data_IF_693067738495
#
_entry.id   IF_693067738495
#
_cell.length_a   1.000
_cell.length_b   1.000
_cell.length_c   1.000
_cell.angle_alpha   90.00
_cell.angle_beta   90.00
_cell.angle_gamma   90.00
#
_symmetry.space_group_name_H-M   'P 1'
#
loop_
_entity.id
_entity.type
_entity.pdbx_description
1 polymer ?
#
# COMPACT_ATOMS: atom_id res chain seq x y z
N UNK A 1 -6.76 3.16 13.97
CA UNK A 1 -7.42 4.22 14.02
C UNK A 1 -7.95 5.59 13.80
N UNK A 2 -6.87 5.87 12.78
CA UNK A 2 -6.52 7.69 12.41
C UNK A 2 -7.02 7.15 11.31
N UNK A 3 -6.65 6.73 10.38
CA UNK A 3 -6.56 6.24 9.08
C UNK A 3 -8.51 5.42 8.64
N UNK A 4 -8.94 4.94 9.75
CA UNK A 4 -10.43 4.37 9.58
C UNK A 4 -10.91 5.69 9.65
N UNK A 5 -10.36 6.27 10.49
CA UNK A 5 -11.53 7.50 10.75
C UNK A 5 -12.05 8.31 9.45
N UNK A 6 -10.63 8.80 8.95
CA UNK A 6 -10.12 9.45 8.26
C UNK A 6 -11.42 8.86 6.32
N UNK A 7 -11.28 7.08 6.50
CA UNK A 7 -11.75 6.80 5.57
C UNK A 7 -13.79 7.41 5.42
N UNK A 8 -14.20 6.75 6.88
CA UNK A 8 -15.02 7.34 7.18
C UNK A 8 -16.16 8.93 7.28
N UNK A 9 -14.56 9.67 7.72
CA UNK A 9 -15.38 10.98 7.35
C UNK A 9 -15.43 11.50 6.32
N UNK A 10 -14.62 11.53 5.09
CA UNK A 10 -14.92 11.70 2.97
C UNK A 10 -15.93 10.78 2.87
N UNK A 11 -16.10 9.78 3.44
CA UNK A 11 -17.46 9.22 3.12
C UNK A 11 -18.88 9.99 3.66
N UNK A 12 -18.76 10.38 4.37
CA UNK A 12 -19.57 11.30 5.75
C UNK A 12 -19.83 12.40 4.67
N UNK A 13 -18.64 13.34 4.38
CA UNK A 13 -18.76 14.51 3.46
C UNK A 13 -19.57 14.61 2.40
N UNK A 14 -19.24 13.28 1.79
CA UNK A 14 -20.27 13.16 0.47
C UNK A 14 -21.83 12.67 0.32
N UNK A 15 -21.86 11.93 1.71
CA UNK A 15 -23.22 11.98 2.24
C UNK A 15 -23.93 13.07 2.57
N UNK A 16 -23.44 13.89 3.14
CA UNK A 16 -23.87 15.26 3.49
C UNK A 16 -24.07 16.25 2.50
N UNK A 17 -23.35 15.94 1.65
CA UNK A 17 -23.32 17.10 0.38
C UNK A 17 -24.52 16.59 -0.93
N UNK A 18 -24.63 15.30 -1.00
CA UNK A 18 -25.79 14.63 -1.79
C UNK A 18 -26.80 14.66 -1.18
N UNK A 19 -27.39 14.30 0.07
CA UNK A 19 -28.70 13.88 0.40
C UNK A 19 -29.54 15.22 0.37
N UNK A 20 -28.68 16.25 1.14
CA UNK A 20 -29.59 17.25 1.68
C UNK A 20 -29.51 18.47 -0.05
N UNK A 21 -28.38 17.97 -0.73
CA UNK A 21 -28.65 18.95 -2.19
C UNK A 21 -30.14 18.34 -2.64
N UNK A 22 -30.29 17.63 -2.63
CA UNK A 22 -31.37 16.14 -3.75
C UNK A 22 -32.54 16.73 -2.68
N UNK A 23 -32.75 16.50 -1.56
CA UNK A 23 -33.89 16.47 -0.85
C UNK A 23 -34.31 17.90 -1.07
N UNK A 24 -33.71 18.94 -0.88
CA UNK A 24 -34.19 20.36 -1.40
C UNK A 24 -33.62 20.72 -3.10
N UNK A 25 -34.73 20.58 -4.05
CA UNK A 25 -34.16 20.56 -5.15
C UNK A 25 -34.15 22.44 -5.41
N UNK A 26 -33.69 23.13 -6.26
CA UNK A 26 -34.59 24.75 -6.87
C UNK A 26 -35.38 24.36 -7.27
N UNK A 27 -35.80 23.54 -8.58
CA UNK A 27 -36.77 23.07 -9.18
C UNK A 27 -37.62 22.93 -8.60
N UNK A 28 -39.15 23.36 -9.22
CA UNK A 28 -40.28 23.34 -8.20
C UNK A 28 -40.71 21.47 -8.51
N UNK A 29 -39.89 20.52 -7.99
CA UNK A 29 -40.05 19.32 -7.81
C UNK A 29 -40.44 18.89 -6.41
N UNK A 30 -41.29 18.04 -5.76
CA UNK A 30 -41.40 17.60 -4.47
C UNK A 30 -40.07 17.37 -4.28
N UNK A 31 -40.10 18.33 -2.21
CA UNK A 31 -39.10 17.70 -1.25
C UNK A 31 -39.39 16.40 -1.07
N UNK A 32 -38.50 15.52 -0.89
CA UNK A 32 -38.48 14.14 -0.70
C UNK A 32 -37.37 13.72 0.70
N UNK A 33 -37.71 13.32 1.78
CA UNK A 33 -36.84 12.62 2.65
C UNK A 33 -36.15 11.67 2.84
N UNK A 34 -34.76 11.07 2.26
CA UNK A 34 -34.00 10.16 2.29
C UNK A 34 -34.15 9.36 3.81
N UNK A 35 -34.80 8.29 3.72
CA UNK A 35 -34.24 7.00 4.38
C UNK A 35 -33.98 5.72 3.98
N UNK A 36 -32.66 6.03 4.18
CA UNK A 36 -31.83 4.52 3.51
C UNK A 36 -32.60 3.16 4.13
N UNK A 37 -32.54 2.41 2.92
CA UNK A 37 -33.13 1.03 3.56
C UNK A 37 -32.24 0.19 3.80
N UNK A 38 -32.41 -1.31 4.29
CA UNK A 38 -31.76 -2.24 4.69
C UNK A 38 -31.01 -2.86 3.22
N UNK A 39 -31.51 -3.08 2.09
CA UNK A 39 -30.77 -3.17 1.43
C UNK A 39 -29.08 -2.34 0.62
N UNK A 40 -29.55 -0.81 0.80
CA UNK A 40 -28.75 0.12 0.46
C UNK A 40 -27.42 -0.25 1.43
N UNK A 41 -27.74 -0.47 2.51
CA UNK A 41 -26.56 -0.55 3.76
C UNK A 41 -25.86 -2.15 3.15
N UNK A 42 -27.22 -2.88 2.70
CA UNK A 42 -26.60 -4.28 2.16
C UNK A 42 -25.29 -4.03 1.09
N UNK A 43 -26.17 -3.44 0.03
CA UNK A 43 -24.79 -2.90 -1.20
C UNK A 43 -23.60 -2.57 -0.53
N UNK A 44 -23.96 -1.40 0.10
CA UNK A 44 -22.85 -0.73 0.45
C UNK A 44 -21.29 -1.74 1.38
N UNK A 45 -22.13 -2.60 2.40
CA UNK A 45 -21.12 -3.33 2.84
C UNK A 45 -20.78 -4.15 1.59
N UNK A 46 -21.79 -4.68 0.65
CA UNK A 46 -21.56 -5.39 -0.43
C UNK A 46 -19.92 -5.33 -1.16
N UNK A 47 -20.34 -4.02 -1.57
CA UNK A 47 -19.19 -3.25 -2.15
C UNK A 47 -17.68 -3.37 -1.24
N UNK A 48 -17.72 -3.56 -0.33
CA UNK A 48 -16.76 -3.70 0.69
C UNK A 48 -16.26 -4.91 0.34
N UNK A 49 -16.64 -5.88 0.55
CA UNK A 49 -17.35 -7.62 0.61
C UNK A 49 -16.58 -7.95 -0.92
N UNK A 50 -16.88 -6.97 -1.71
CA UNK A 50 -16.32 -7.85 -2.99
C UNK A 50 -14.96 -7.09 -3.45
N UNK A 51 -15.39 -5.89 -2.81
CA UNK A 51 -13.48 -5.82 -3.03
C UNK A 51 -12.31 -6.25 -2.44
N UNK A 52 -12.86 -6.78 -1.16
CA UNK A 52 -12.18 -7.55 -0.10
C UNK A 52 -11.55 -8.87 -1.03
N UNK A 53 -12.63 -9.83 -1.19
CA UNK A 53 -12.89 -10.90 -2.25
C UNK A 53 -12.17 -10.63 -3.31
N UNK A 54 -12.34 -9.56 -4.28
CA UNK A 54 -11.56 -9.52 -5.60
C UNK A 54 -9.72 -9.08 -5.08
N UNK A 55 -9.90 -8.54 -4.25
CA UNK A 55 -8.12 -8.12 -3.60
C UNK A 55 -7.70 -9.17 -2.83
N UNK A 56 -8.36 -10.40 -2.44
CA UNK A 56 -7.55 -11.18 -1.74
C UNK A 56 -7.16 -12.32 -3.11
N UNK A 57 -8.62 -12.41 -3.84
CA UNK A 57 -8.14 -13.10 -5.18
C UNK A 57 -6.84 -12.58 -5.97
N UNK A 58 -6.59 -11.60 -5.92
CA UNK A 58 -5.98 -10.73 -6.81
C UNK A 58 -4.52 -11.24 -6.30
N UNK A 59 -4.50 -11.12 -5.10
CA UNK A 59 -2.84 -11.27 -4.37
C UNK A 59 -2.72 -12.71 -4.21
N UNK A 60 -4.09 -13.62 -4.32
CA UNK A 60 -3.42 -15.17 -4.37
C UNK A 60 -3.02 -15.27 -5.80
N UNK A 61 -3.36 -14.93 -6.57
CA UNK A 61 -3.27 -15.19 -8.10
C UNK A 61 -2.01 -14.59 -8.41
N UNK A 62 -2.04 -13.41 -8.52
CA UNK A 62 -0.30 -12.54 -8.88
C UNK A 62 0.34 -12.15 -7.43
N UNK A 63 1.64 -12.00 -8.13
CA UNK A 63 2.47 -11.52 -6.99
C UNK A 63 2.11 -10.23 -6.36
N UNK A 64 1.85 -9.79 -5.53
CA UNK A 64 1.71 -8.33 -4.92
C UNK A 64 3.71 -7.27 -5.09
N UNK A 65 4.06 -8.09 -4.93
CA UNK A 65 5.44 -7.66 -4.89
C UNK A 65 6.67 -7.05 -5.93
N UNK A 66 6.46 -6.47 -7.11
CA UNK A 66 7.49 -7.18 -8.20
C UNK A 66 8.70 -7.38 -7.85
N UNK A 67 9.15 -8.83 -8.11
CA UNK A 67 10.47 -9.54 -7.86
C UNK A 67 11.65 -9.17 -8.41
N UNK A 68 11.37 -8.42 -9.71
CA UNK A 68 12.70 -7.54 -10.42
C UNK A 68 12.94 -6.52 -9.59
N UNK A 69 11.77 -5.52 -9.02
CA UNK A 69 12.72 -4.09 -7.66
C UNK A 69 12.90 -4.55 -6.93
N UNK A 70 12.97 -5.93 -6.59
CA UNK A 70 13.44 -6.26 -5.14
C UNK A 70 14.87 -7.30 -5.33
N UNK A 71 15.09 -7.63 -6.43
CA UNK A 71 16.46 -8.15 -6.37
C UNK A 71 17.48 -6.59 -7.43
N UNK A 72 16.88 -5.74 -8.43
CA UNK A 72 17.64 -4.43 -8.29
C UNK A 72 18.13 -4.26 -7.14
N UNK A 73 17.31 -3.52 -6.28
CA UNK A 73 17.22 -2.58 -4.67
C UNK A 73 18.39 -3.25 -3.53
N UNK A 74 18.65 -5.10 -3.97
CA UNK A 74 19.36 -5.76 -3.15
C UNK A 74 20.72 -5.72 -3.42
N UNK A 75 20.79 -5.34 -5.67
CA UNK A 75 22.32 -5.71 -5.92
C UNK A 75 23.05 -4.35 -5.44
N UNK A 76 21.79 -3.16 -5.80
CA UNK A 76 21.87 -2.01 -5.43
C UNK A 76 22.37 -1.17 -3.94
N UNK A 77 21.90 -1.77 -3.34
CA UNK A 77 22.29 -2.04 -1.90
C UNK A 77 23.38 -2.56 -1.56
N UNK A 78 24.13 -3.50 -2.17
CA UNK A 78 25.34 -4.39 -1.79
C UNK A 78 26.87 -3.95 -2.01
N UNK A 79 26.12 -3.24 -3.34
CA UNK A 79 27.48 -2.31 -4.00
C UNK A 79 27.94 -1.09 -3.17
N UNK A 80 26.96 -0.74 -2.49
CA UNK A 80 26.78 0.48 -1.55
C UNK A 80 27.64 0.65 -0.66
N UNK A 81 26.78 -0.78 -0.06
CA UNK A 81 27.46 -1.60 1.45
C UNK A 81 29.36 -1.89 1.68
N UNK A 82 29.40 -2.81 0.35
CA UNK A 82 30.26 -2.65 -0.26
C UNK A 82 31.80 -1.72 -0.03
N UNK A 83 31.21 -0.88 -1.23
CA UNK A 83 32.07 0.78 -0.59
C UNK A 83 32.35 1.07 0.33
N UNK A 84 31.24 1.19 1.37
CA UNK A 84 31.46 1.93 2.33
C UNK A 84 32.48 0.79 3.36
N UNK A 85 32.13 -0.61 3.33
CA UNK A 85 32.74 -1.26 4.19
C UNK A 85 34.57 -0.89 3.18
N UNK A 86 34.55 -1.12 2.12
CA UNK A 86 36.17 -1.05 1.84
C UNK A 86 36.79 0.60 1.93
N UNK A 87 36.13 1.54 2.31
CA UNK A 87 36.60 2.74 3.00
C UNK A 87 36.72 2.77 4.73
N UNK A 88 36.03 1.92 5.09
CA UNK A 88 36.39 1.62 6.60
C UNK A 88 37.30 0.67 6.72
N UNK A 89 37.61 -0.26 5.58
CA UNK A 89 39.09 -1.23 5.88
C UNK A 89 39.93 -0.47 5.96
N UNK A 90 40.98 -1.23 6.96
CA UNK A 90 42.61 -0.12 6.85
C UNK A 90 43.19 -1.38 5.76
N UNK A 91 43.96 -0.42 5.04
CA UNK A 91 44.65 -1.15 4.33
C UNK A 91 45.24 -2.40 3.77
N UNK A 92 45.90 -2.85 5.06
CA UNK A 92 46.23 -4.20 5.24
C UNK A 92 45.27 -5.40 5.05
N UNK A 93 43.89 -5.00 5.03
CA UNK A 93 42.62 -5.75 5.26
C UNK A 93 42.16 -6.06 4.02
N UNK A 94 42.13 -5.11 2.31
CA UNK A 94 41.60 -5.20 1.46
C UNK A 94 41.89 -5.88 1.00
N UNK A 95 40.40 -6.60 0.07
CA UNK A 95 40.83 -8.13 -0.47
C UNK A 95 41.35 -7.60 -1.77
N UNK A 96 42.45 -8.24 -2.26
CA UNK A 96 43.96 -8.37 -3.02
C UNK A 96 42.97 -9.32 -3.85
N UNK A 97 42.72 -8.84 -5.04
CA UNK A 97 42.56 -10.24 -6.42
C UNK A 97 43.35 -10.97 -5.95
N UNK A 98 42.87 -12.14 -5.42
CA UNK A 98 43.76 -13.55 -5.52
C UNK A 98 44.06 -13.85 -4.13
N UNK A 99 44.26 -13.17 -2.37
CA UNK A 99 44.16 -13.83 -1.59
C UNK A 99 43.75 -14.69 -0.35
N UNK A 100 42.46 -15.11 -1.43
CA UNK A 100 42.16 -16.39 -1.13
C UNK A 100 42.98 -18.13 -0.57
N UNK A 101 44.16 -17.67 -0.32
CA UNK A 101 45.11 -19.03 -0.75
C UNK A 101 46.37 -19.11 0.67
N UNK A 102 45.73 -18.05 1.84
CA UNK A 102 46.76 -18.38 3.20
C UNK A 102 45.79 -19.12 4.33
N UNK A 103 46.46 -20.06 4.42
CA UNK A 103 46.24 -20.63 5.42
C UNK A 103 46.08 -20.34 6.73
N UNK A 104 44.85 -19.87 7.54
CA UNK A 104 44.75 -19.30 8.74
C UNK A 104 46.07 -20.42 9.94
N UNK A 105 46.60 -20.07 10.62
CA UNK A 105 47.85 -20.85 11.63
C UNK A 105 47.00 -20.76 12.53
N UNK A 106 46.64 -22.21 12.99
CA UNK A 106 46.19 -22.54 14.52
C UNK A 106 47.59 -23.58 15.06
#
# INVERSE_FOLDING_TARGET
IASSAVVIGMWLERFNIIVPTLSNPRLPFPEAHYWPTWVEWGETAGSFGLFILLYVLFVKLFPVISIWEIQEGREVGLKEVEERLLTYLPDDEQPEPGRDRAPVST
#
